data_IF_267771563880
#
_entry.id   IF_267771563880
#
_cell.length_a   1.000
_cell.length_b   1.000
_cell.length_c   1.000
_cell.angle_alpha   90.00
_cell.angle_beta   90.00
_cell.angle_gamma   90.00
#
_symmetry.space_group_name_H-M   'P 1'
#
loop_
_entity.id
_entity.type
_entity.pdbx_description
1 polymer ?
#
# COMPACT_ATOMS: atom_id res chain seq x y z
N UNK A 1 -74.46 -31.75 -34.98
CA UNK A 1 -74.18 -30.23 -34.93
C UNK A 1 -73.17 -30.09 -33.61
N UNK A 2 -72.72 -30.82 -33.14
CA UNK A 2 -71.35 -30.18 -31.81
C UNK A 2 -70.31 -30.47 -32.19
N UNK A 3 -69.89 -30.93 -33.44
CA UNK A 3 -68.57 -31.42 -34.12
C UNK A 3 -67.96 -29.60 -34.84
N UNK A 4 -68.64 -29.37 -35.31
CA UNK A 4 -67.69 -27.20 -35.92
C UNK A 4 -67.57 -27.18 -34.63
N UNK A 5 -67.56 -27.02 -33.21
CA UNK A 5 -67.89 -25.66 -32.21
C UNK A 5 -66.90 -26.15 -31.18
N UNK A 6 -66.18 -27.23 -31.32
CA UNK A 6 -65.53 -28.14 -30.69
C UNK A 6 -64.06 -27.73 -30.92
N UNK A 7 -63.98 -28.21 -32.60
CA UNK A 7 -62.41 -27.96 -33.32
C UNK A 7 -62.44 -25.95 -33.19
N UNK A 8 -63.03 -24.98 -33.35
CA UNK A 8 -62.99 -23.90 -32.76
C UNK A 8 -62.39 -23.90 -31.60
N UNK A 9 -62.93 -24.24 -30.45
CA UNK A 9 -63.14 -24.40 -29.23
C UNK A 9 -61.31 -24.72 -29.08
N UNK A 10 -61.11 -26.02 -29.40
CA UNK A 10 -59.50 -26.86 -29.21
C UNK A 10 -58.97 -25.25 -29.92
N UNK A 11 -59.03 -24.65 -31.57
CA UNK A 11 -57.95 -23.69 -31.59
C UNK A 11 -57.57 -22.51 -31.11
N UNK A 12 -59.08 -21.91 -30.27
CA UNK A 12 -58.95 -20.94 -29.26
C UNK A 12 -57.72 -21.31 -27.85
N UNK A 13 -57.91 -22.50 -27.39
CA UNK A 13 -56.90 -22.95 -26.32
C UNK A 13 -56.06 -22.86 -26.64
N UNK A 14 -55.83 -23.67 -28.09
CA UNK A 14 -54.46 -23.73 -28.70
C UNK A 14 -53.62 -22.59 -28.72
N UNK A 15 -54.07 -21.14 -29.09
CA UNK A 15 -53.78 -20.40 -29.11
C UNK A 15 -53.52 -19.53 -28.12
N UNK A 16 -54.19 -19.49 -27.15
CA UNK A 16 -54.62 -18.76 -25.69
C UNK A 16 -52.69 -19.64 -24.89
N UNK A 17 -52.89 -20.92 -24.98
CA UNK A 17 -51.04 -21.49 -24.15
C UNK A 17 -50.46 -20.94 -25.68
N UNK A 18 -50.40 -21.13 -26.41
CA UNK A 18 -49.06 -20.21 -27.21
C UNK A 18 -48.73 -19.02 -26.73
N UNK A 19 -49.83 -18.01 -27.10
CA UNK A 19 -49.75 -16.71 -26.70
C UNK A 19 -49.02 -16.89 -24.51
N UNK A 20 -49.85 -17.81 -24.14
CA UNK A 20 -49.34 -17.38 -22.23
C UNK A 20 -48.15 -18.14 -22.47
N UNK A 21 -47.56 -19.51 -22.93
CA UNK A 21 -46.56 -19.62 -23.06
C UNK A 21 -45.30 -19.04 -23.68
N UNK A 22 -45.69 -17.74 -24.73
CA UNK A 22 -44.58 -16.84 -25.05
C UNK A 22 -44.50 -15.68 -24.34
N UNK A 23 -45.39 -15.59 -23.36
CA UNK A 23 -45.14 -14.42 -22.52
C UNK A 23 -44.66 -14.88 -21.25
N UNK A 24 -44.92 -16.11 -20.78
CA UNK A 24 -43.79 -16.63 -19.65
C UNK A 24 -43.01 -16.88 -20.20
N UNK A 25 -42.12 -17.39 -20.97
CA UNK A 25 -41.26 -17.55 -21.74
C UNK A 25 -40.36 -16.22 -21.66
N UNK A 26 -41.03 -15.01 -22.49
CA UNK A 26 -40.59 -13.62 -22.45
C UNK A 26 -39.86 -13.12 -20.97
N UNK A 27 -41.02 -13.11 -20.12
CA UNK A 27 -40.85 -12.89 -18.44
C UNK A 27 -39.71 -13.46 -17.65
N UNK A 28 -39.51 -15.02 -18.42
CA UNK A 28 -38.06 -15.55 -18.04
C UNK A 28 -36.75 -15.10 -18.28
N UNK A 29 -37.14 -15.42 -19.57
CA UNK A 29 -35.49 -14.46 -20.20
C UNK A 29 -35.70 -13.33 -19.26
N UNK A 30 -36.45 -12.17 -19.16
CA UNK A 30 -36.08 -10.85 -19.02
C UNK A 30 -35.81 -11.21 -17.41
N UNK A 31 -36.15 -11.90 -16.59
CA UNK A 31 -35.71 -12.06 -15.62
C UNK A 31 -34.36 -12.52 -15.05
N UNK A 32 -33.75 -13.50 -15.90
CA UNK A 32 -32.67 -13.85 -16.74
C UNK A 32 -31.52 -12.67 -16.84
N UNK A 33 -31.81 -12.13 -17.46
CA UNK A 33 -31.24 -11.23 -18.12
C UNK A 33 -30.85 -9.70 -17.08
N UNK A 34 -31.95 -9.98 -16.15
CA UNK A 34 -32.04 -8.33 -15.12
C UNK A 34 -31.26 -8.63 -13.90
N UNK A 35 -31.16 -10.69 -13.53
CA UNK A 35 -30.22 -10.88 -12.51
C UNK A 35 -29.13 -11.09 -13.07
N UNK A 36 -28.48 -11.05 -14.12
CA UNK A 36 -27.35 -11.31 -14.62
C UNK A 36 -26.68 -9.74 -14.59
N UNK A 37 -27.84 -8.66 -14.96
CA UNK A 37 -27.37 -6.75 -15.08
C UNK A 37 -27.30 -6.61 -13.45
N UNK A 38 -28.16 -6.87 -13.04
CA UNK A 38 -27.81 -6.74 -11.58
C UNK A 38 -26.55 -7.32 -10.92
N UNK A 39 -26.14 -8.77 -11.08
CA UNK A 39 -25.15 -8.67 -10.19
C UNK A 39 -23.51 -8.35 -11.15
N UNK A 40 -23.24 -7.75 -12.22
CA UNK A 40 -22.55 -7.59 -12.85
C UNK A 40 -22.73 -5.83 -12.39
N UNK A 41 -23.79 -5.40 -11.94
CA UNK A 41 -23.14 -4.35 -11.23
C UNK A 41 -22.94 -3.94 -9.93
N UNK A 42 -22.79 -5.10 -8.91
CA UNK A 42 -22.77 -5.30 -7.38
C UNK A 42 -21.55 -6.11 -7.17
N UNK A 43 -20.87 -6.77 -8.14
CA UNK A 43 -19.96 -8.04 -7.89
C UNK A 43 -19.28 -8.41 -8.90
N UNK A 44 -17.68 -8.55 -8.93
CA UNK A 44 -16.81 -8.63 -9.83
C UNK A 44 -16.82 -10.56 -9.67
N UNK A 45 -16.99 -11.24 -8.88
CA UNK A 45 -17.02 -12.82 -8.97
C UNK A 45 -18.01 -13.36 -9.86
N UNK A 46 -17.41 -13.98 -11.21
CA UNK A 46 -17.78 -14.90 -11.99
C UNK A 46 -18.72 -16.21 -11.78
N UNK A 47 -18.27 -16.62 -10.37
CA UNK A 47 -18.77 -17.95 -9.93
C UNK A 47 -20.39 -17.41 -10.03
N UNK A 48 -20.26 -16.45 -8.53
CA UNK A 48 -21.29 -16.02 -7.83
C UNK A 48 -22.46 -16.01 -9.11
N UNK A 49 -22.30 -15.03 -10.40
CA UNK A 49 -23.14 -14.70 -11.16
C UNK A 49 -23.75 -15.84 -11.70
N UNK A 50 -22.92 -17.19 -12.08
CA UNK A 50 -23.50 -18.47 -13.04
C UNK A 50 -24.32 -19.10 -12.03
N UNK A 51 -24.08 -18.88 -10.54
CA UNK A 51 -24.55 -20.25 -9.51
C UNK A 51 -26.08 -19.48 -9.24
N UNK A 52 -26.13 -18.01 -9.46
CA UNK A 52 -27.48 -17.41 -9.11
C UNK A 52 -27.92 -17.51 -10.54
N UNK A 53 -28.15 -17.41 -11.74
CA UNK A 53 -28.42 -17.27 -12.97
C UNK A 53 -29.00 -18.97 -12.95
N UNK A 54 -28.22 -19.89 -12.75
CA UNK A 54 -28.90 -21.16 -12.54
C UNK A 54 -29.45 -21.53 -11.99
N UNK A 55 -29.72 -20.62 -10.34
CA UNK A 55 -31.09 -20.74 -9.48
C UNK A 55 -32.22 -20.22 -9.97
N UNK A 56 -32.02 -19.05 -10.45
CA UNK A 56 -33.29 -17.97 -11.27
C UNK A 56 -33.82 -18.93 -12.25
N UNK A 57 -32.84 -19.97 -13.07
CA UNK A 57 -33.56 -20.62 -14.25
C UNK A 57 -34.23 -22.08 -13.96
N UNK A 58 -34.00 -22.73 -12.91
CA UNK A 58 -34.42 -24.17 -12.63
C UNK A 58 -35.08 -23.60 -11.63
N UNK A 59 -35.65 -22.81 -10.86
CA UNK A 59 -36.92 -22.22 -9.79
C UNK A 59 -37.35 -20.62 -10.07
N UNK A 60 -38.19 -20.68 -10.76
CA UNK A 60 -38.55 -18.69 -11.20
C UNK A 60 -38.60 -18.40 -10.05
N UNK A 61 -39.67 -18.45 -9.30
CA UNK A 61 -40.05 -17.99 -8.20
C UNK A 61 -39.82 -17.99 -6.84
N UNK A 62 -38.77 -19.31 -6.36
CA UNK A 62 -38.17 -19.66 -5.26
C UNK A 62 -37.01 -19.26 -5.48
N UNK A 63 -36.41 -19.17 -6.78
CA UNK A 63 -35.12 -18.70 -7.11
C UNK A 63 -35.00 -17.09 -6.85
N UNK A 64 -35.79 -16.86 -7.23
CA UNK A 64 -35.76 -15.00 -6.90
C UNK A 64 -36.34 -14.55 -5.42
N UNK A 65 -36.99 -15.31 -4.67
CA UNK A 65 -36.71 -15.02 -2.91
C UNK A 65 -35.64 -15.22 -2.50
N UNK A 66 -34.74 -16.44 -3.10
CA UNK A 66 -34.12 -16.98 -2.34
C UNK A 66 -32.63 -15.69 -2.59
N UNK A 67 -32.61 -15.93 -3.69
CA UNK A 67 -31.67 -14.41 -4.81
C UNK A 67 -31.88 -13.31 -3.73
N UNK A 68 -33.23 -12.58 -3.49
CA UNK A 68 -33.27 -11.08 -2.91
C UNK A 68 -32.55 -11.63 -1.54
N UNK A 69 -32.55 -12.83 -0.39
CA UNK A 69 -31.88 -12.99 0.08
C UNK A 69 -30.73 -13.08 0.59
N UNK A 70 -30.31 -13.58 -0.49
CA UNK A 70 -28.71 -14.09 -0.45
C UNK A 70 -28.17 -12.96 -1.28
N UNK A 71 -28.46 -11.89 -2.05
CA UNK A 71 -28.24 -10.62 -2.62
C UNK A 71 -27.34 -9.91 -1.54
N UNK A 72 -26.33 -9.79 -1.79
CA UNK A 72 -24.91 -9.16 -0.60
C UNK A 72 -25.39 -7.39 -0.58
N UNK A 73 -24.95 -6.93 0.81
CA UNK A 73 -25.80 -5.92 0.78
C UNK A 73 -24.64 -4.73 0.40
N UNK A 74 -23.38 -5.07 0.72
CA UNK A 74 -22.09 -3.99 0.05
C UNK A 74 -21.87 -3.75 -1.04
N UNK A 75 -21.86 -2.66 -2.03
CA UNK A 75 -21.32 -2.79 -2.99
C UNK A 75 -20.21 -2.32 -3.44
N UNK A 76 -19.61 -2.97 -4.12
CA UNK A 76 -17.86 -2.74 -4.87
C UNK A 76 -17.52 -1.24 -4.25
N UNK A 77 -18.46 -0.07 -4.15
CA UNK A 77 -18.11 1.40 -4.55
C UNK A 77 -18.19 1.55 -2.87
N UNK A 78 -18.92 1.10 -1.94
CA UNK A 78 -18.89 1.12 -0.44
C UNK A 78 -17.26 0.64 0.10
N UNK A 79 -16.85 -1.03 -0.68
CA UNK A 79 -15.90 -0.97 0.00
C UNK A 79 -14.57 -0.14 -0.55
N UNK A 80 -14.65 0.73 -1.97
CA UNK A 80 -13.65 1.21 -1.88
C UNK A 80 -13.58 2.78 -1.23
N UNK A 81 -14.69 3.09 -0.67
CA UNK A 81 -14.61 4.49 -0.47
C UNK A 81 -14.39 4.34 0.69
N UNK A 82 -14.43 2.99 1.57
CA UNK A 82 -13.98 2.68 2.74
C UNK A 82 -11.97 2.67 2.51
N UNK A 83 -11.89 2.11 1.68
CA UNK A 83 -10.20 1.90 1.42
C UNK A 83 -9.65 3.09 1.21
N UNK A 84 -10.47 3.87 0.71
CA UNK A 84 -9.89 5.69 -0.24
C UNK A 84 -9.90 6.80 1.49
N UNK A 85 -11.04 6.29 2.47
CA UNK A 85 -10.99 7.06 3.68
C UNK A 85 -9.45 6.51 4.67
N UNK A 86 -9.82 5.01 4.56
CA UNK A 86 -8.47 4.62 5.31
C UNK A 86 -6.69 4.99 5.06
N UNK A 87 -6.82 5.35 3.66
CA UNK A 87 -5.63 5.75 3.19
C UNK A 87 -5.62 7.55 3.30
N UNK A 88 -6.55 7.89 3.60
CA UNK A 88 -6.45 9.87 3.56
C UNK A 88 -6.50 9.78 4.93
N UNK A 89 -6.81 9.03 6.10
CA UNK A 89 -6.52 8.88 7.55
C UNK A 89 -5.47 8.96 7.90
N UNK A 90 -4.85 7.27 7.14
CA UNK A 90 -3.34 7.34 7.55
C UNK A 90 -1.89 8.82 7.13
N UNK A 91 -2.38 9.43 5.82
CA UNK A 91 -1.80 10.36 5.33
C UNK A 91 -2.05 11.51 6.41
N UNK A 92 -2.81 11.44 7.63
CA UNK A 92 -2.84 12.68 8.03
C UNK A 92 -1.77 12.48 9.23
N UNK A 93 -1.54 10.94 9.66
CA UNK A 93 -0.75 10.84 10.78
C UNK A 93 0.84 10.70 10.60
N UNK A 94 1.29 10.52 9.45
CA UNK A 94 2.49 10.29 8.83
C UNK A 94 3.32 12.00 8.85
N UNK A 95 2.71 13.45 8.96
CA UNK A 95 3.45 14.50 8.65
C UNK A 95 3.97 15.01 9.83
N UNK A 96 3.94 14.43 10.96
CA UNK A 96 4.05 14.69 12.10
C UNK A 96 5.90 14.83 12.51
N UNK A 97 6.57 15.44 12.43
CA UNK A 97 8.05 15.08 12.76
C UNK A 97 8.07 14.42 14.12
N UNK A 98 8.98 13.32 14.51
CA UNK A 98 9.27 13.22 15.33
C UNK A 98 11.06 13.79 16.50
N UNK A 99 10.81 13.97 18.13
CA UNK A 99 12.39 14.12 18.31
C UNK A 99 13.32 13.38 18.15
N UNK A 100 14.44 13.07 17.50
CA UNK A 100 15.51 11.74 17.65
C UNK A 100 15.76 11.86 18.89
N UNK A 101 16.02 12.51 20.22
CA UNK A 101 16.53 11.92 21.16
C UNK A 101 15.47 11.79 21.75
N UNK A 102 14.10 11.68 22.06
CA UNK A 102 13.07 10.87 22.72
C UNK A 102 11.40 10.38 22.60
N UNK A 103 11.79 10.76 21.03
CA UNK A 103 10.53 10.21 19.74
C UNK A 103 9.35 10.67 20.29
N UNK A 104 9.29 11.57 20.99
CA UNK A 104 7.99 12.62 20.94
C UNK A 104 8.00 13.45 19.57
N UNK A 105 6.73 13.42 19.46
CA UNK A 105 5.94 14.46 18.22
C UNK A 105 6.47 16.10 18.85
N UNK A 106 7.24 16.61 17.86
CA UNK A 106 7.28 18.06 18.14
C UNK A 106 7.16 19.13 16.67
N UNK A 107 6.72 20.80 16.78
CA UNK A 107 6.48 21.04 15.57
C UNK A 107 7.30 21.54 15.26
N UNK A 108 7.16 21.62 13.85
CA UNK A 108 8.18 21.93 12.62
C UNK A 108 8.69 23.72 13.23
N UNK A 109 7.96 24.51 14.07
CA UNK A 109 8.71 25.65 14.22
C UNK A 109 9.52 25.58 15.62
N UNK A 110 9.43 24.55 16.23
CA UNK A 110 10.39 24.50 17.04
C UNK A 110 11.90 24.48 17.03
N UNK A 111 12.95 25.30 17.53
CA UNK A 111 14.50 25.19 17.89
C UNK A 111 15.19 23.95 18.64
N UNK A 112 14.10 24.04 19.61
CA UNK A 112 14.50 23.42 21.24
C UNK A 112 13.32 21.94 21.33
N UNK A 113 13.30 21.03 22.08
CA UNK A 113 12.39 20.37 22.83
C UNK A 113 12.54 20.60 24.09
N UNK A 114 10.99 20.70 24.31
CA UNK A 114 10.65 20.94 25.31
C UNK A 114 11.07 19.99 26.75
N UNK A 115 10.70 19.41 26.38
CA UNK A 115 11.10 17.83 26.97
C UNK A 115 12.75 17.32 27.52
N UNK A 116 13.19 17.17 26.31
CA UNK A 116 14.67 16.55 26.12
C UNK A 116 16.11 17.64 25.97
N UNK A 117 15.12 19.00 25.79
CA UNK A 117 16.67 20.35 25.52
C UNK A 117 17.39 19.67 24.48
N UNK A 118 17.21 18.71 23.49
CA UNK A 118 17.89 18.52 22.39
C UNK A 118 17.45 19.82 20.73
N UNK A 119 18.38 19.93 20.34
CA UNK A 119 18.24 20.98 19.33
C UNK A 119 17.48 19.88 18.20
N UNK A 120 16.50 20.68 17.51
CA UNK A 120 15.93 20.14 16.42
C UNK A 120 16.21 20.87 15.13
N UNK A 121 16.50 22.32 15.01
CA UNK A 121 16.87 22.67 14.00
C UNK A 121 17.64 24.05 14.28
N UNK A 122 18.46 24.21 13.11
CA UNK A 122 19.76 24.89 13.31
C UNK A 122 19.29 26.39 12.37
N UNK A 123 19.01 27.70 12.67
CA UNK A 123 19.65 28.95 11.59
C UNK A 123 20.66 28.97 10.90
N UNK A 124 20.43 29.45 9.19
CA UNK A 124 21.49 29.69 8.69
C UNK A 124 22.13 30.74 8.91
N UNK A 125 23.90 30.77 8.93
CA UNK A 125 24.07 31.90 9.80
C UNK A 125 24.60 32.97 8.68
N UNK A 126 24.35 32.70 7.24
CA UNK A 126 24.12 33.93 6.10
C UNK A 126 22.27 34.25 6.08
N UNK A 127 21.50 33.46 5.75
CA UNK A 127 19.82 33.81 5.65
C UNK A 127 19.12 33.70 6.64
N UNK A 128 19.63 33.28 8.25
CA UNK A 128 19.09 33.08 9.44
C UNK A 128 17.56 32.32 9.10
N UNK A 129 17.26 31.47 7.86
CA UNK A 129 16.37 30.87 7.85
C UNK A 129 16.36 29.34 8.86
N UNK A 130 15.35 28.88 9.52
CA UNK A 130 15.51 27.72 10.24
C UNK A 130 15.55 26.63 9.20
N UNK A 131 16.88 25.39 9.13
CA UNK A 131 16.72 24.28 8.49
C UNK A 131 16.82 23.25 9.80
N UNK A 132 16.51 22.19 9.29
CA UNK A 132 16.61 21.04 10.40
C UNK A 132 18.28 20.80 10.55
N UNK A 133 18.28 19.80 11.45
CA UNK A 133 19.71 19.78 11.96
C UNK A 133 20.78 18.62 10.84
N UNK A 134 19.87 17.52 10.28
CA UNK A 134 20.12 16.67 9.38
C UNK A 134 20.29 17.34 8.08
N UNK A 135 20.48 18.34 7.55
CA UNK A 135 20.71 18.95 6.39
C UNK A 135 22.04 19.36 6.46
N UNK A 136 22.90 19.11 5.66
CA UNK A 136 24.29 20.02 5.22
C UNK A 136 23.83 20.88 4.23
N UNK A 137 22.62 21.18 3.44
CA UNK A 137 22.67 22.17 2.54
C UNK A 137 21.75 23.67 2.73
N UNK A 138 21.51 24.65 2.84
CA UNK A 138 20.79 25.28 3.07
C UNK A 138 19.53 25.29 1.36
N UNK A 139 18.16 25.19 2.05
CA UNK A 139 17.13 24.99 1.26
C UNK A 139 17.04 26.67 0.70
N UNK A 140 17.06 27.28 1.06
CA UNK A 140 16.64 28.98 1.09
C UNK A 140 17.61 29.56 0.24
N UNK A 141 19.17 28.95 1.10
CA UNK A 141 20.48 30.18 0.20
C UNK A 141 21.24 29.14 -0.91
N UNK A 142 20.81 27.96 -0.22
CA UNK A 142 22.32 27.34 -1.47
C UNK A 142 23.30 27.08 -0.74
N UNK A 143 23.62 27.50 0.39
CA UNK A 143 25.19 27.31 1.03
C UNK A 143 25.07 26.24 2.16
N UNK A 144 25.91 25.55 2.18
CA UNK A 144 26.47 24.87 2.90
C UNK A 144 27.42 24.80 3.84
N UNK A 145 26.64 24.67 4.86
CA UNK A 145 27.15 24.95 6.36
C UNK A 145 28.42 23.86 6.80
N UNK A 146 28.80 22.90 6.36
CA UNK A 146 29.74 21.89 6.88
C UNK A 146 30.22 21.30 5.19
N UNK A 147 31.33 21.43 5.28
CA UNK A 147 32.28 20.41 3.91
C UNK A 147 32.74 19.67 4.48
N UNK A 148 32.18 18.30 4.66
CA UNK A 148 32.35 16.73 5.48
C UNK A 148 33.94 16.67 4.87
N UNK A 149 34.69 17.22 4.03
CA UNK A 149 36.03 16.81 3.36
C UNK A 149 37.17 17.74 3.83
N UNK A 150 37.44 19.18 4.21
CA UNK A 150 38.07 19.94 4.79
C UNK A 150 38.48 18.92 6.29
N UNK A 151 38.70 17.85 6.06
CA UNK A 151 40.02 17.29 7.28
C UNK A 151 41.08 18.77 7.50
N UNK A 152 41.52 19.46 7.65
CA UNK A 152 42.85 20.02 7.91
C UNK A 152 44.03 19.04 7.82
N UNK A 153 44.73 18.54 7.10
CA UNK A 153 45.90 18.02 7.46
C UNK A 153 47.00 18.63 8.13
N UNK A 154 47.22 18.93 9.35
CA UNK A 154 47.64 19.55 10.00
C UNK A 154 49.23 19.10 9.36
N UNK A 155 49.73 19.79 8.52
CA UNK A 155 51.15 19.78 8.09
C UNK A 155 52.14 20.07 9.02
N UNK A 156 52.55 19.23 9.92
CA UNK A 156 53.33 19.02 11.19
C UNK A 156 54.63 19.27 10.14
N UNK A 157 55.00 21.15 10.14
CA UNK A 157 56.20 21.85 9.65
C UNK A 157 57.33 21.17 10.96
N UNK A 158 58.18 19.89 10.47
CA UNK A 158 59.15 19.45 11.04
C UNK A 158 60.38 20.55 11.24
N UNK A 159 61.30 20.97 11.97
CA UNK A 159 62.13 21.87 11.63
C UNK A 159 63.17 21.06 11.34
N UNK A 160 64.41 21.33 11.03
CA UNK A 160 65.57 21.21 10.33
C UNK A 160 66.48 19.79 10.65
N UNK A 161 66.43 18.67 10.59
CA UNK A 161 67.32 17.78 11.23
C UNK A 161 68.47 17.92 10.79
N UNK A 162 69.51 18.44 11.46
CA UNK A 162 70.52 18.40 11.75
C UNK A 162 71.39 17.02 11.29
N UNK A 163 72.23 16.72 9.88
CA UNK A 163 73.08 15.17 9.84
C UNK A 163 74.28 15.07 10.53
N UNK A 164 74.06 14.11 11.84
CA UNK A 164 74.76 13.82 12.16
C UNK A 164 74.32 12.80 14.00
N UNK A 165 74.20 12.28 14.19
CA UNK A 165 74.64 11.13 15.31
C UNK A 165 74.24 9.46 14.95
N UNK A 166 74.73 8.82 14.54
CA UNK A 166 74.61 7.33 14.71
C UNK A 166 74.17 7.05 16.03
N UNK A 167 73.59 5.79 16.59
CA UNK A 167 73.59 4.60 17.54
C UNK A 167 72.73 4.17 18.59
N UNK A 168 72.50 2.90 17.92
CA UNK A 168 72.05 1.59 19.14
C UNK A 168 70.34 1.97 19.33
N UNK A 169 69.27 1.07 19.13
CA UNK A 169 68.42 0.27 19.52
C UNK A 169 68.94 -0.03 20.48
N UNK A 170 67.74 -0.39 21.44
CA UNK A 170 67.33 -2.05 21.66
C UNK A 170 66.10 -1.96 21.38
N UNK A 171 65.70 -3.22 20.75
CA UNK A 171 64.84 -4.82 21.11
C UNK A 171 64.69 -4.67 22.50
N UNK A 172 62.98 -4.57 22.74
CA UNK A 172 62.39 -5.62 23.68
C UNK A 172 61.17 -6.19 22.88
N UNK A 173 60.99 -7.38 22.98
CA UNK A 173 60.29 -8.64 22.65
C UNK A 173 59.42 -8.89 23.47
N UNK A 174 57.97 -9.09 22.91
CA UNK A 174 57.11 -10.41 23.77
C UNK A 174 55.64 -10.98 22.84
N UNK A 175 55.99 -11.66 22.01
CA UNK A 175 55.27 -12.85 21.76
C UNK A 175 54.18 -13.39 21.40
N UNK A 176 53.57 -14.22 20.79
CA UNK A 176 52.61 -14.69 20.45
C UNK A 176 51.50 -15.76 21.08
N UNK A 177 50.09 -15.67 21.17
CA UNK A 177 49.44 -17.01 20.93
C UNK A 177 48.09 -17.00 21.10
N UNK A 178 47.52 -16.41 19.42
CA UNK A 178 47.11 -18.15 19.34
C UNK A 178 45.45 -18.59 19.73
N UNK A 179 44.37 -18.68 18.85
CA UNK A 179 43.42 -19.16 19.11
C UNK A 179 42.47 -19.36 17.90
N UNK A 180 42.52 -20.41 16.81
CA UNK A 180 41.73 -20.22 15.54
C UNK A 180 40.16 -20.98 16.32
N UNK A 181 39.03 -20.75 15.74
CA UNK A 181 38.19 -21.93 15.04
C UNK A 181 37.25 -21.25 15.00
N UNK A 182 36.38 -21.99 13.47
CA UNK A 182 35.25 -21.91 13.17
C UNK A 182 33.72 -20.94 13.18
N UNK A 183 32.94 -20.81 12.20
CA UNK A 183 31.43 -20.93 12.47
C UNK A 183 30.46 -19.92 11.05
N UNK A 184 31.19 -20.39 10.22
CA UNK A 184 30.18 -19.79 9.00
C UNK A 184 28.74 -20.58 9.49
N UNK A 185 27.37 -20.38 8.69
CA UNK A 185 27.34 -20.30 7.54
C UNK A 185 26.27 -19.27 6.75
N UNK A 186 26.35 -18.92 5.42
CA UNK A 186 25.23 -18.43 4.52
C UNK A 186 23.53 -18.93 4.03
N UNK A 187 23.07 -18.25 4.26
CA UNK A 187 21.59 -18.65 3.71
C UNK A 187 20.94 -17.42 2.50
N UNK A 188 20.73 -17.15 1.50
CA UNK A 188 20.81 -16.52 0.30
C UNK A 188 19.12 -15.92 0.64
N UNK A 189 17.96 -15.53 -0.41
CA UNK A 189 18.64 -15.05 -2.17
C UNK A 189 17.29 -14.23 -2.49
N UNK A 190 18.48 -13.67 -3.63
CA UNK A 190 17.94 -13.15 -5.30
C UNK A 190 16.52 -12.10 -5.26
N UNK A 191 16.54 -11.24 -5.68
CA UNK A 191 15.73 -10.58 -6.38
C UNK A 191 15.48 -10.83 -8.07
N UNK A 192 14.11 -11.08 -8.68
CA UNK A 192 13.86 -11.06 -9.54
C UNK A 192 13.44 -9.70 -10.39
N UNK A 193 13.77 -8.95 -11.63
CA UNK A 193 12.99 -8.49 -12.25
C UNK A 193 12.97 -8.32 -13.52
N UNK A 194 12.55 -9.30 -14.47
CA UNK A 194 12.27 -9.06 -15.71
C UNK A 194 11.18 -9.94 -16.07
#
# INVERSE_FOLDING_TARGET
MILPAMDSLLTYLTAAAAVLGALLAALWLSLIIWALRDMRLRSRDPFAQILAALLVAVLPIVGVVIYLILRPPETLAEAYERALEEEALLQEIEERPVCPGCSRTVDEKWILCPYCHTRLKKACPDCHSLMDLQWNLCPFCGNQQVDPYKVDVVTAVTPPVDPNTEESTPLVKNKPADDTDTGLPSVSPAGDSN
#
